data_IF_503082993026
#
_entry.id   IF_503082993026
#
_cell.length_a   1.000
_cell.length_b   1.000
_cell.length_c   1.000
_cell.angle_alpha   90.00
_cell.angle_beta   90.00
_cell.angle_gamma   90.00
#
_symmetry.space_group_name_H-M   'P 1'
#
loop_
_entity.id
_entity.type
_entity.pdbx_description
1 polymer ?
#
# COMPACT_ATOMS: atom_id res chain seq x y z
N UNK A 1 -9.85 42.23 -9.91
CA UNK A 1 -9.65 41.27 -11.67
C UNK A 1 -8.47 42.09 -12.03
N UNK A 2 -7.86 43.24 -12.16
CA UNK A 2 -7.26 43.70 -12.73
C UNK A 2 -5.75 43.43 -12.78
N UNK A 3 -5.56 42.89 -11.48
CA UNK A 3 -4.23 42.21 -10.92
C UNK A 3 -3.81 41.21 -11.21
N UNK A 4 -4.33 40.17 -11.76
CA UNK A 4 -4.43 39.07 -12.78
C UNK A 4 -3.44 39.24 -14.24
N UNK A 5 -4.44 39.79 -14.98
CA UNK A 5 -4.12 39.72 -16.56
C UNK A 5 -2.98 40.54 -16.63
N UNK A 6 -2.37 41.76 -15.90
CA UNK A 6 -1.21 42.07 -15.59
C UNK A 6 0.29 41.14 -15.72
N UNK A 7 -0.14 40.35 -15.17
CA UNK A 7 0.85 38.94 -14.52
C UNK A 7 0.69 37.83 -15.90
N UNK A 8 0.00 38.16 -16.32
CA UNK A 8 -0.42 36.79 -17.39
C UNK A 8 0.30 37.19 -18.91
N UNK A 9 0.44 38.63 -19.04
CA UNK A 9 1.13 39.46 -20.01
C UNK A 9 2.62 39.59 -19.71
N UNK A 10 2.83 39.30 -18.56
CA UNK A 10 4.30 39.58 -18.29
C UNK A 10 5.16 38.22 -18.80
N UNK A 11 4.29 37.21 -18.16
CA UNK A 11 4.99 35.93 -18.43
C UNK A 11 4.88 35.36 -20.25
N UNK A 12 3.56 36.10 -20.66
CA UNK A 12 3.54 35.32 -22.22
C UNK A 12 4.68 36.08 -23.14
N UNK A 13 5.36 37.52 -22.44
CA UNK A 13 6.41 38.57 -23.29
C UNK A 13 7.64 37.88 -22.73
N UNK A 14 8.12 37.07 -21.26
CA UNK A 14 9.42 36.58 -21.15
C UNK A 14 9.30 35.30 -21.86
N UNK A 15 8.51 34.43 -22.26
CA UNK A 15 8.51 33.22 -23.32
C UNK A 15 8.72 33.45 -24.52
N UNK A 16 8.14 34.67 -24.99
CA UNK A 16 8.44 34.92 -26.17
C UNK A 16 9.97 35.54 -26.28
N UNK A 17 10.41 36.12 -25.35
CA UNK A 17 11.66 37.04 -25.35
C UNK A 17 12.67 35.69 -25.43
N UNK A 18 12.35 34.31 -24.17
CA UNK A 18 13.23 32.97 -24.60
C UNK A 18 13.54 32.52 -25.69
N UNK A 19 11.84 32.37 -26.50
CA UNK A 19 11.90 31.92 -27.80
C UNK A 19 12.51 32.35 -28.52
N UNK A 20 12.60 33.44 -28.53
CA UNK A 20 13.66 34.67 -29.71
C UNK A 20 14.81 34.40 -29.41
N UNK A 21 15.60 34.38 -28.03
CA UNK A 21 16.83 34.28 -27.79
C UNK A 21 17.55 32.55 -28.40
N UNK A 22 16.64 31.77 -27.95
CA UNK A 22 16.65 30.14 -28.69
C UNK A 22 16.42 29.80 -29.87
N UNK A 23 16.43 30.85 -30.50
CA UNK A 23 15.86 30.71 -31.95
C UNK A 23 17.05 31.42 -32.53
N UNK A 24 17.70 32.46 -31.77
CA UNK A 24 19.43 33.41 -31.67
C UNK A 24 20.14 32.37 -31.37
N UNK A 25 20.21 31.34 -31.08
CA UNK A 25 21.07 30.41 -30.64
C UNK A 25 21.66 29.22 -31.55
N UNK A 26 19.90 28.69 -31.86
CA UNK A 26 20.13 27.70 -32.71
C UNK A 26 20.54 28.20 -34.47
N UNK A 27 21.08 29.38 -34.68
CA UNK A 27 21.56 29.93 -35.74
C UNK A 27 23.33 30.25 -35.30
N UNK A 28 23.60 29.88 -34.50
CA UNK A 28 25.14 30.10 -34.13
C UNK A 28 25.55 28.66 -33.82
N UNK A 29 24.99 27.96 -35.19
CA UNK A 29 26.26 26.71 -35.19
C UNK A 29 27.85 27.55 -35.36
N UNK A 30 28.39 28.21 -33.92
CA UNK A 30 29.49 27.84 -33.96
C UNK A 30 30.13 26.83 -33.79
N UNK A 31 30.90 26.62 -34.83
CA UNK A 31 31.71 25.03 -35.37
C UNK A 31 32.34 25.43 -34.67
N UNK A 32 32.60 25.28 -33.27
CA UNK A 32 33.74 24.94 -32.45
C UNK A 32 33.88 23.55 -32.67
N UNK A 33 35.44 23.81 -33.73
CA UNK A 33 35.79 22.18 -33.68
C UNK A 33 36.52 22.00 -32.54
N UNK A 34 36.48 20.46 -32.29
CA UNK A 34 36.84 19.87 -31.21
C UNK A 34 38.70 19.94 -31.08
N UNK A 35 39.15 20.49 -31.84
CA UNK A 35 41.02 21.37 -31.45
C UNK A 35 40.80 22.58 -30.90
N UNK A 36 39.18 23.41 -30.95
CA UNK A 36 39.59 24.62 -30.06
C UNK A 36 39.68 24.64 -28.47
N UNK A 37 38.65 23.65 -28.27
CA UNK A 37 38.41 23.04 -26.83
C UNK A 37 39.91 22.71 -26.77
N UNK A 38 40.60 21.90 -27.09
CA UNK A 38 41.61 20.74 -26.80
C UNK A 38 42.69 22.63 -26.06
N UNK A 39 42.66 23.06 -26.98
CA UNK A 39 43.70 24.52 -26.84
C UNK A 39 43.15 25.31 -25.56
N UNK A 40 41.87 25.38 -25.60
CA UNK A 40 41.50 26.65 -24.38
C UNK A 40 41.87 25.35 -23.24
N UNK A 41 41.72 24.10 -23.21
CA UNK A 41 42.27 23.53 -21.91
C UNK A 41 43.74 23.63 -21.89
N UNK A 42 44.26 23.65 -23.03
CA UNK A 42 45.97 23.42 -22.72
C UNK A 42 46.76 24.79 -22.62
N UNK A 43 46.25 26.00 -22.39
CA UNK A 43 46.73 27.03 -22.42
C UNK A 43 46.07 27.88 -21.20
N UNK A 44 44.88 27.06 -20.67
CA UNK A 44 44.27 28.00 -19.12
C UNK A 44 45.26 27.81 -17.68
N UNK A 45 45.81 28.23 -17.30
CA UNK A 45 46.19 28.68 -15.97
C UNK A 45 45.69 27.25 -15.02
N UNK A 46 46.61 26.31 -14.64
CA UNK A 46 46.15 25.71 -13.79
C UNK A 46 44.91 25.72 -12.78
N UNK A 47 44.37 26.20 -12.58
CA UNK A 47 43.38 27.33 -11.38
C UNK A 47 42.60 26.83 -12.03
N UNK A 48 42.21 27.25 -13.29
CA UNK A 48 40.97 27.46 -13.86
C UNK A 48 40.65 25.65 -14.34
N UNK A 49 41.44 25.21 -15.38
CA UNK A 49 41.24 23.91 -15.26
C UNK A 49 41.13 22.99 -13.97
N UNK A 50 41.11 23.32 -12.72
CA UNK A 50 40.86 22.73 -11.11
C UNK A 50 39.56 23.46 -11.43
N UNK A 51 38.94 24.16 -11.23
CA UNK A 51 37.82 24.80 -10.95
C UNK A 51 36.58 24.26 -12.06
N UNK A 52 36.84 23.82 -13.26
CA UNK A 52 36.34 23.42 -14.13
C UNK A 52 35.82 21.82 -13.70
N UNK A 53 36.95 21.41 -13.66
CA UNK A 53 37.13 19.65 -13.14
C UNK A 53 36.36 19.75 -11.49
N UNK A 54 35.90 20.42 -10.78
CA UNK A 54 35.02 20.42 -9.71
C UNK A 54 33.83 21.00 -9.95
N UNK A 55 33.54 21.40 -10.92
CA UNK A 55 31.92 22.45 -11.30
C UNK A 55 31.84 20.95 -12.07
N UNK A 56 32.68 20.50 -13.32
CA UNK A 56 31.82 18.99 -13.52
C UNK A 56 31.40 17.94 -12.78
N UNK A 57 32.40 17.90 -11.54
CA UNK A 57 32.29 16.59 -10.58
C UNK A 57 31.20 16.48 -9.84
N UNK A 58 30.77 18.42 -9.40
CA UNK A 58 29.72 18.37 -8.17
C UNK A 58 28.32 18.62 -9.24
N UNK A 59 28.30 19.21 -10.46
CA UNK A 59 27.53 18.74 -11.34
C UNK A 59 26.87 17.70 -11.74
N UNK A 60 28.00 16.77 -11.71
CA UNK A 60 27.31 14.83 -12.01
C UNK A 60 27.10 14.43 -10.67
N UNK A 61 27.20 14.46 -9.26
CA UNK A 61 27.15 14.11 -8.11
C UNK A 61 25.69 14.87 -7.91
N UNK A 62 25.44 16.21 -7.86
CA UNK A 62 24.34 16.22 -8.04
C UNK A 62 22.97 16.02 -8.64
N UNK A 63 23.29 15.79 -10.23
CA UNK A 63 22.77 15.00 -10.60
C UNK A 63 22.05 13.21 -10.50
N UNK A 64 23.18 12.58 -10.02
CA UNK A 64 23.44 11.45 -9.38
C UNK A 64 22.62 11.75 -8.26
N UNK A 65 22.45 12.24 -7.56
CA UNK A 65 21.47 12.57 -6.41
C UNK A 65 20.25 12.62 -6.48
N UNK A 66 19.90 13.63 -7.51
CA UNK A 66 18.89 13.63 -7.87
C UNK A 66 17.51 12.51 -8.70
N UNK A 67 18.86 11.91 -9.32
CA UNK A 67 18.34 10.41 -10.05
C UNK A 67 18.18 9.58 -9.16
N UNK A 68 18.79 9.41 -8.11
CA UNK A 68 18.42 8.54 -6.68
C UNK A 68 17.41 8.95 -5.86
N UNK A 69 16.94 9.93 -6.35
CA UNK A 69 15.87 10.42 -5.28
C UNK A 69 14.61 10.12 -6.26
N UNK A 70 14.80 10.03 -6.94
CA UNK A 70 13.64 9.37 -8.57
C UNK A 70 13.68 7.84 -7.84
N UNK A 71 14.88 7.34 -8.03
CA UNK A 71 14.77 6.12 -8.43
C UNK A 71 14.82 4.95 -7.17
N UNK A 72 15.09 6.04 -5.79
CA UNK A 72 14.66 5.37 -4.40
C UNK A 72 13.11 5.10 -4.65
N UNK A 73 12.86 4.06 -4.58
CA UNK A 73 10.64 3.96 -4.47
C UNK A 73 11.49 4.01 -2.57
N UNK A 74 10.58 5.46 -2.33
CA UNK A 74 10.14 5.94 -0.85
C UNK A 74 9.46 4.59 -0.52
N UNK A 75 10.00 3.77 0.83
CA UNK A 75 9.32 3.09 1.07
C UNK A 75 7.96 2.79 1.57
N UNK A 76 7.21 2.10 1.01
CA UNK A 76 5.52 2.34 0.75
C UNK A 76 4.92 2.33 2.03
N UNK A 77 5.82 1.78 2.83
CA UNK A 77 5.23 1.04 4.08
C UNK A 77 4.31 2.01 5.35
N UNK A 78 5.40 3.18 5.57
CA UNK A 78 4.94 4.14 6.23
C UNK A 78 3.36 4.64 5.95
N UNK A 79 3.34 5.11 4.14
CA UNK A 79 2.33 5.63 3.70
C UNK A 79 0.93 4.93 3.70
N UNK A 80 1.27 3.30 3.27
CA UNK A 80 0.39 2.57 4.10
C UNK A 80 -0.31 2.43 5.45
N UNK A 81 0.16 2.44 6.09
CA UNK A 81 0.18 2.73 7.64
C UNK A 81 -0.23 3.89 8.01
N UNK A 82 -0.34 5.25 7.24
CA UNK A 82 -0.68 6.45 7.90
C UNK A 82 -1.81 6.40 7.12
N UNK A 83 -2.18 6.08 5.63
CA UNK A 83 -3.51 6.37 5.14
C UNK A 83 -4.41 4.77 6.00
N UNK A 84 -4.02 3.99 6.26
CA UNK A 84 -4.65 2.68 7.26
C UNK A 84 -5.14 3.54 8.58
N UNK A 85 -4.47 4.25 9.32
CA UNK A 85 -4.92 4.56 10.85
C UNK A 85 -5.93 5.68 10.33
N UNK A 86 -5.42 6.60 9.66
CA UNK A 86 -6.99 7.54 9.55
C UNK A 86 -8.23 7.13 8.97
N UNK A 87 -8.25 6.06 7.50
CA UNK A 87 -9.11 5.41 7.42
C UNK A 87 -9.89 4.46 8.53
N UNK A 88 -9.32 4.02 9.49
CA UNK A 88 -9.78 3.34 11.33
C UNK A 88 -10.38 4.08 11.92
N UNK A 89 -9.54 5.21 12.29
CA UNK A 89 -10.16 6.15 12.92
C UNK A 89 -11.36 6.68 12.49
N UNK A 90 -11.53 7.30 11.42
CA UNK A 90 -12.91 7.34 10.91
C UNK A 90 -13.69 6.81 10.13
N UNK A 91 -14.13 4.99 10.09
CA UNK A 91 -14.52 4.00 9.61
C UNK A 91 -15.24 3.28 10.35
N UNK A 92 -14.03 2.65 11.83
CA UNK A 92 -13.79 1.97 12.54
C UNK A 92 -14.40 2.46 13.83
N UNK A 93 -13.00 3.18 14.12
CA UNK A 93 -13.59 3.82 15.64
C UNK A 93 -14.70 4.67 15.89
N UNK A 94 -15.33 5.51 14.85
CA UNK A 94 -15.83 6.14 15.07
C UNK A 94 -17.30 5.82 15.00
N UNK A 95 -17.36 4.41 14.46
CA UNK A 95 -18.64 3.55 13.79
C UNK A 95 -19.25 2.65 14.73
N UNK A 96 -17.88 1.70 15.64
CA UNK A 96 -18.56 0.73 16.12
C UNK A 96 -17.97 1.03 17.90
N UNK A 97 -18.55 2.15 18.37
CA UNK A 97 -18.14 2.97 19.63
C UNK A 97 -18.51 1.97 20.85
N UNK A 98 -19.31 1.12 20.60
CA UNK A 98 -19.47 -0.08 21.53
C UNK A 98 -18.78 -1.43 21.69
N UNK A 99 -17.75 -1.15 20.78
CA UNK A 99 -16.53 -2.17 20.96
C UNK A 99 -15.54 -1.46 22.12
N UNK A 100 -15.16 -2.32 23.03
CA UNK A 100 -13.62 -2.25 23.93
C UNK A 100 -12.98 -1.57 23.03
N UNK A 101 -12.27 -0.49 23.78
CA UNK A 101 -10.65 -0.09 23.52
C UNK A 101 -10.16 -1.00 23.31
N UNK A 102 -9.66 -2.03 24.05
CA UNK A 102 -8.77 -3.39 23.60
C UNK A 102 -9.06 -3.64 22.20
N UNK A 103 -10.39 -4.27 21.96
CA UNK A 103 -10.70 -4.59 20.53
C UNK A 103 -9.85 -4.39 19.54
N UNK A 104 -10.34 -2.88 19.64
CA UNK A 104 -10.56 -1.63 18.66
C UNK A 104 -8.82 -1.55 18.23
N UNK A 105 -7.98 -1.58 19.99
CA UNK A 105 -6.59 -1.51 19.85
C UNK A 105 -5.66 -2.53 18.82
N UNK A 106 -5.92 -3.77 19.50
CA UNK A 106 -5.82 -5.05 18.79
C UNK A 106 -5.74 -5.24 17.34
N UNK A 107 -6.99 -4.58 17.03
CA UNK A 107 -6.98 -4.71 15.47
C UNK A 107 -6.44 -3.67 14.85
N UNK A 108 -6.00 -2.48 15.44
CA UNK A 108 -5.28 -1.40 14.75
C UNK A 108 -4.01 -2.20 15.05
N UNK A 109 -3.27 -2.37 16.07
CA UNK A 109 -2.11 -2.49 16.05
C UNK A 109 -1.42 -4.20 14.90
N UNK A 110 -2.27 -4.84 14.72
CA UNK A 110 -2.40 -6.61 14.20
C UNK A 110 -2.01 -6.22 12.83
N UNK A 111 -3.23 -4.78 12.63
CA UNK A 111 -3.17 -4.27 10.90
C UNK A 111 -2.04 -3.22 10.97
N UNK A 112 -1.25 -3.06 11.75
CA UNK A 112 -0.14 -2.00 11.85
C UNK A 112 0.79 -2.93 11.37
N UNK A 113 1.09 -4.26 11.43
CA UNK A 113 2.71 -5.23 11.39
C UNK A 113 2.52 -5.87 10.12
N UNK A 114 1.26 -5.95 9.27
CA UNK A 114 1.05 -6.39 8.44
C UNK A 114 1.15 -5.51 6.97
N UNK A 115 0.71 -4.12 7.58
CA UNK A 115 1.26 -3.10 5.92
C UNK A 115 2.91 -2.72 6.34
N UNK A 116 3.76 -3.45 7.05
CA UNK A 116 5.27 -3.12 6.82
C UNK A 116 5.26 -3.26 5.13
N UNK A 117 7.22 -3.27 5.03
CA UNK A 117 7.86 -3.67 3.95
C UNK A 117 7.92 -4.54 3.78
N UNK A 118 7.88 -5.24 5.12
CA UNK A 118 8.64 -6.67 5.19
C UNK A 118 7.90 -7.25 6.88
N UNK A 119 7.21 -8.03 6.01
CA UNK A 119 5.97 -8.68 7.24
C UNK A 119 6.78 -10.04 7.08
N UNK A 120 6.60 -11.11 7.64
CA UNK A 120 7.03 -12.73 7.27
C UNK A 120 5.66 -13.45 7.91
N UNK A 121 4.86 -12.68 8.56
CA UNK A 121 3.57 -13.40 9.02
C UNK A 121 2.32 -13.24 8.59
N UNK A 122 1.22 -13.77 8.41
CA UNK A 122 -0.30 -13.29 8.17
C UNK A 122 -0.45 -12.99 9.35
N UNK A 123 -1.40 -11.59 8.76
CA UNK A 123 -2.03 -11.54 10.62
C UNK A 123 -3.82 -12.12 10.45
N UNK A 124 -3.64 -12.44 11.34
CA UNK A 124 -4.98 -13.51 11.80
C UNK A 124 -6.01 -13.14 12.88
N UNK A 125 -6.87 -13.01 12.67
CA UNK A 125 -8.41 -12.32 13.51
C UNK A 125 -9.34 -12.83 13.98
N UNK A 126 -9.71 -13.91 15.28
CA UNK A 126 -10.40 -14.71 15.24
C UNK A 126 -11.88 -13.59 15.86
N UNK A 127 -13.06 -13.43 15.30
CA UNK A 127 -14.25 -12.35 15.85
C UNK A 127 -14.98 -13.38 16.36
N UNK A 128 -15.39 -13.33 17.94
CA UNK A 128 -16.27 -14.40 18.77
C UNK A 128 -17.20 -13.05 19.14
N UNK A 129 -18.43 -13.88 18.56
CA UNK A 129 -19.82 -12.83 18.46
C UNK A 129 -21.03 -14.39 19.12
N UNK A 130 -22.05 -13.51 19.85
CA UNK A 130 -23.34 -14.21 19.84
C UNK A 130 -24.04 -13.89 18.38
N UNK A 131 -24.81 -14.96 18.33
CA UNK A 131 -26.12 -14.80 17.33
C UNK A 131 -26.67 -13.32 17.42
N UNK A 132 -26.66 -12.91 18.33
CA UNK A 132 -27.55 -11.73 18.28
C UNK A 132 -26.50 -10.17 17.51
N UNK A 133 -25.15 -10.53 17.89
CA UNK A 133 -24.25 -9.76 17.37
C UNK A 133 -23.33 -9.87 16.07
N UNK A 134 -23.61 -11.41 15.37
CA UNK A 134 -23.56 -11.87 14.30
C UNK A 134 -23.25 -10.91 13.29
N UNK A 135 -23.97 -10.27 13.16
CA UNK A 135 -23.94 -9.37 11.93
C UNK A 135 -23.30 -8.29 11.58
N UNK A 136 -23.33 -7.86 13.39
CA UNK A 136 -21.86 -6.26 13.63
C UNK A 136 -20.96 -6.98 13.51
N UNK A 137 -20.37 -8.73 13.82
CA UNK A 137 -18.67 -8.85 14.18
C UNK A 137 -18.65 -9.10 12.52
N UNK A 138 -19.43 -9.20 11.46
CA UNK A 138 -19.29 -9.14 9.88
C UNK A 138 -19.43 -8.35 9.63
N UNK A 139 -19.77 -6.98 10.08
CA UNK A 139 -20.28 -5.49 9.51
C UNK A 139 -18.52 -4.90 9.66
N UNK A 140 -17.86 -5.14 10.86
CA UNK A 140 -16.34 -4.97 11.07
C UNK A 140 -16.04 -5.91 10.66
N UNK A 141 -15.69 -6.81 10.36
CA UNK A 141 -14.88 -7.53 9.13
C UNK A 141 -14.65 -6.99 7.85
N UNK A 142 -15.87 -6.72 7.11
CA UNK A 142 -15.75 -6.02 6.13
C UNK A 142 -15.32 -4.73 6.31
N UNK A 143 -15.54 -3.99 7.40
CA UNK A 143 -14.87 -2.43 7.11
C UNK A 143 -13.85 -2.27 7.46
N UNK A 144 -12.93 -3.31 8.19
CA UNK A 144 -11.64 -3.69 8.37
C UNK A 144 -10.84 -4.18 6.99
N UNK A 145 -11.81 -5.14 6.22
CA UNK A 145 -10.84 -5.45 4.98
C UNK A 145 -11.04 -4.04 3.84
N UNK A 146 -12.13 -3.55 3.75
CA UNK A 146 -11.90 -2.56 3.04
C UNK A 146 -10.78 -1.55 3.45
N UNK A 147 -10.84 -1.01 4.56
CA UNK A 147 -9.78 -0.48 5.11
C UNK A 147 -7.84 -0.38 4.91
N UNK A 148 -7.99 -2.17 4.73
CA UNK A 148 -6.79 -2.51 4.49
C UNK A 148 -6.53 -3.00 2.88
N UNK A 149 -7.62 -2.75 2.32
CA UNK A 149 -7.44 -2.76 0.81
C UNK A 149 -6.87 -1.39 0.19
N UNK A 150 -7.86 -0.11 0.71
CA UNK A 150 -7.81 1.08 0.21
C UNK A 150 -6.16 1.61 0.65
N UNK A 151 -5.67 0.60 2.03
CA UNK A 151 -4.54 1.14 2.42
C UNK A 151 -2.95 0.33 1.32
N UNK A 152 -3.51 -0.46 0.79
CA UNK A 152 -2.97 -1.39 0.01
C UNK A 152 -2.75 -0.53 -2.05
N UNK A 153 -3.19 0.70 -1.51
CA UNK A 153 -3.38 1.56 -2.53
C UNK A 153 -4.09 0.97 -3.96
N UNK A 154 -5.14 -0.53 -3.31
CA UNK A 154 -6.07 -1.24 -4.49
C UNK A 154 -7.46 -0.04 -4.52
N UNK A 155 -7.82 0.01 -6.18
CA UNK A 155 -9.04 0.57 -6.10
C UNK A 155 -10.28 -0.33 -5.58
N UNK A 156 -10.79 0.22 -4.41
CA UNK A 156 -12.16 -0.14 -4.59
C UNK A 156 -13.35 -0.47 -4.98
N UNK A 157 -13.67 -1.56 -5.49
CA UNK A 157 -14.58 -1.84 -6.19
C UNK A 157 -15.76 -2.66 -5.58
N UNK A 158 -16.69 -2.29 -5.35
CA UNK A 158 -17.91 -3.08 -4.81
C UNK A 158 -18.25 -4.74 -4.66
N UNK A 159 -17.38 -4.76 -5.88
CA UNK A 159 -16.90 -6.33 -6.18
C UNK A 159 -16.13 -6.95 -5.50
N UNK A 160 -14.99 -6.45 -5.48
CA UNK A 160 -13.60 -6.97 -4.67
C UNK A 160 -13.73 -6.83 -3.26
N UNK A 161 -14.66 -6.51 -2.79
CA UNK A 161 -15.58 -6.35 -1.29
C UNK A 161 -16.27 -7.74 -0.98
N UNK A 162 -17.46 -7.87 -2.09
CA UNK A 162 -17.62 -9.26 -2.02
C UNK A 162 -16.83 -10.23 -2.25
N UNK A 163 -16.12 -10.17 -2.88
CA UNK A 163 -14.98 -11.28 -3.22
C UNK A 163 -13.90 -11.73 -1.90
N UNK A 164 -14.05 -10.81 -1.05
CA UNK A 164 -13.45 -11.13 -0.10
C UNK A 164 -14.05 -12.61 1.22
N UNK A 165 -15.05 -12.39 0.78
CA UNK A 165 -16.27 -13.42 2.03
C UNK A 165 -16.17 -14.72 1.17
N UNK A 166 -16.04 -15.85 2.37
CA UNK A 166 -16.23 -17.21 2.14
C UNK A 166 -17.34 -17.56 3.12
N UNK A 167 -17.74 -18.33 2.73
CA UNK A 167 -19.00 -19.16 4.01
C UNK A 167 -18.47 -20.47 3.98
N UNK A 168 -17.64 -20.48 5.40
CA UNK A 168 -17.78 -22.11 6.08
C UNK A 168 -18.63 -22.84 5.44
N UNK A 169 -20.05 -22.77 5.92
CA UNK A 169 -21.05 -24.07 5.42
C UNK A 169 -20.75 -24.55 4.13
N UNK A 170 -20.14 -24.06 3.51
CA UNK A 170 -19.70 -24.52 2.11
C UNK A 170 -18.83 -25.72 1.93
N UNK A 171 -18.04 -26.18 3.08
CA UNK A 171 -17.42 -26.40 3.11
C UNK A 171 -16.86 -27.94 4.59
N UNK A 172 -18.37 -28.41 4.59
CA UNK A 172 -18.34 -29.37 5.52
C UNK A 172 -18.03 -30.66 5.47
N UNK A 173 -17.38 -31.18 4.36
CA UNK A 173 -17.46 -32.60 3.66
C UNK A 173 -15.46 -32.14 3.21
N UNK A 174 -15.07 -33.71 3.76
CA UNK A 174 -13.75 -33.81 3.22
C UNK A 174 -13.44 -33.29 2.20
N UNK A 175 -13.97 -33.62 1.08
CA UNK A 175 -13.58 -33.36 -0.20
C UNK A 175 -13.39 -32.29 -0.68
N UNK A 176 -14.02 -31.14 0.09
CA UNK A 176 -13.97 -29.73 -0.02
C UNK A 176 -12.65 -28.88 0.01
N UNK A 177 -11.37 -29.76 0.62
CA UNK A 177 -9.67 -29.28 1.09
C UNK A 177 -9.16 -28.51 0.09
N UNK A 178 -9.06 -29.21 -1.19
CA UNK A 178 -8.67 -28.13 -1.81
C UNK A 178 -9.99 -26.95 -2.73
N UNK A 179 -11.01 -27.27 -2.76
CA UNK A 179 -11.87 -26.05 -3.23
C UNK A 179 -11.55 -24.66 -2.33
N UNK A 180 -11.89 -25.35 -0.56
CA UNK A 180 -11.34 -24.62 0.19
C UNK A 180 -9.92 -23.78 0.12
N UNK A 181 -8.11 -24.55 0.00
CA UNK A 181 -7.14 -24.06 -0.33
C UNK A 181 -7.62 -23.02 -1.75
N UNK A 182 -7.94 -23.60 -2.67
CA UNK A 182 -7.43 -22.79 -3.65
C UNK A 182 -8.85 -21.73 -3.88
N UNK A 183 -9.80 -21.45 -3.38
CA UNK A 183 -10.73 -20.32 -3.18
C UNK A 183 -9.75 -19.13 -1.99
N UNK A 184 -9.40 -19.82 -1.18
CA UNK A 184 -8.32 -18.70 0.10
C UNK A 184 -7.32 -18.23 -0.55
N UNK A 185 -6.58 -19.20 -1.00
CA UNK A 185 -5.09 -18.48 -1.88
C UNK A 185 -5.49 -17.58 -2.78
N UNK A 186 -6.63 -17.97 -3.92
CA UNK A 186 -6.30 -16.71 -4.68
C UNK A 186 -7.24 -15.12 -3.93
N UNK A 187 -8.10 -15.86 -2.65
CA UNK A 187 -8.23 -13.92 -2.58
C UNK A 187 -7.49 -13.48 -1.71
N UNK A 188 -6.51 -14.45 -1.08
CA UNK A 188 -5.20 -13.89 -0.22
C UNK A 188 -4.54 -13.11 -1.40
N UNK A 189 -3.96 -14.02 -2.93
CA UNK A 189 -3.59 -13.00 -3.75
C UNK A 189 -3.93 -12.19 -4.10
N UNK A 190 -5.29 -12.01 -4.81
CA UNK A 190 -5.82 -10.93 -5.28
C UNK A 190 -6.21 -9.50 -4.54
N UNK A 191 -6.83 -9.85 -3.78
CA UNK A 191 -7.42 -8.89 -2.85
C UNK A 191 -6.48 -8.49 -1.59
N UNK A 192 -5.52 -9.50 -1.48
CA UNK A 192 -4.67 -8.94 0.17
C UNK A 192 -5.31 -9.12 1.68
N UNK A 193 -6.48 -9.63 1.32
CA UNK A 193 -7.43 -10.43 2.59
C UNK A 193 -8.65 -11.12 2.10
N UNK A 194 -8.65 -11.68 3.23
CA UNK A 194 -9.77 -12.92 3.60
C UNK A 194 -10.51 -13.13 4.30
N UNK A 195 -12.04 -13.32 4.55
CA UNK A 195 -12.72 -13.10 5.42
C UNK A 195 -13.62 -14.57 5.66
N UNK A 196 -13.39 -15.83 6.45
CA UNK A 196 -14.17 -16.91 6.42
C UNK A 196 -15.27 -16.69 7.57
N UNK A 197 -16.48 -16.69 7.13
CA UNK A 197 -18.18 -16.72 8.13
C UNK A 197 -18.26 -18.15 8.31
N UNK A 198 -19.18 -18.24 9.41
CA UNK A 198 -19.55 -19.89 9.98
C UNK A 198 -18.48 -20.90 9.87
N UNK A 199 -17.36 -20.55 10.74
CA UNK A 199 -15.75 -21.08 10.67
C UNK A 199 -15.85 -22.78 11.29
N UNK A 200 -17.02 -22.12 12.28
CA UNK A 200 -17.16 -23.72 12.96
C UNK A 200 -17.63 -24.64 12.47
N UNK A 201 -18.48 -24.24 11.24
CA UNK A 201 -19.35 -25.50 10.48
C UNK A 201 -18.34 -26.30 9.60
N UNK A 202 -16.91 -26.05 9.15
CA UNK A 202 -16.55 -26.32 8.41
C UNK A 202 -15.68 -27.62 8.84
N UNK A 203 -15.51 -28.71 7.70
CA UNK A 203 -15.17 -29.97 8.21
C UNK A 203 -13.67 -29.88 8.68
N UNK A 204 -13.24 -30.47 10.27
CA UNK A 204 -11.69 -29.91 10.85
C UNK A 204 -10.53 -30.26 9.95
N UNK A 205 -10.29 -31.16 8.99
CA UNK A 205 -9.68 -31.58 7.90
C UNK A 205 -9.47 -30.66 7.27
N UNK A 206 -10.56 -30.16 6.67
CA UNK A 206 -10.13 -28.43 5.72
C UNK A 206 -10.07 -27.42 6.29
N UNK A 207 -10.28 -27.24 7.32
CA UNK A 207 -10.05 -26.25 8.45
C UNK A 207 -8.11 -26.10 8.75
N UNK A 208 -7.59 -27.33 8.37
CA UNK A 208 -6.28 -27.71 8.52
C UNK A 208 -5.46 -26.86 7.26
N UNK A 209 -6.16 -26.43 5.90
CA UNK A 209 -5.52 -25.50 5.42
C UNK A 209 -5.24 -24.01 5.58
N UNK A 210 -5.49 -23.69 6.78
CA UNK A 210 -5.27 -22.34 7.89
C UNK A 210 -3.85 -22.89 8.12
N UNK A 211 -3.78 -23.48 8.70
CA UNK A 211 -2.05 -24.28 9.15
C UNK A 211 -0.85 -24.00 7.79
N UNK A 212 -1.00 -24.58 7.12
CA UNK A 212 -0.40 -24.71 5.66
C UNK A 212 -0.52 -23.02 4.94
N UNK A 213 -1.42 -22.06 5.48
CA UNK A 213 -1.64 -20.60 4.53
C UNK A 213 -1.32 -19.42 5.52
N UNK A 214 -1.57 -19.82 7.10
CA UNK A 214 -0.96 -18.87 7.89
C UNK A 214 0.03 -19.51 8.46
N UNK A 215 1.20 -20.09 7.88
CA UNK A 215 2.12 -20.96 8.68
C UNK A 215 3.48 -19.70 8.93
N UNK A 216 3.53 -19.65 10.58
CA UNK A 216 4.42 -18.43 11.19
C UNK A 216 5.70 -18.33 10.69
N UNK A 217 6.25 -20.08 9.82
CA UNK A 217 7.66 -19.57 9.42
C UNK A 217 7.60 -19.81 7.91
N UNK A 218 6.96 -20.28 7.57
CA UNK A 218 6.82 -20.55 5.80
C UNK A 218 5.47 -20.20 4.85
N UNK A 219 4.87 -19.12 5.35
CA UNK A 219 3.59 -18.65 5.19
C UNK A 219 3.83 -18.31 3.40
N UNK A 220 3.17 -18.84 2.42
CA UNK A 220 2.75 -18.66 1.07
C UNK A 220 3.02 -16.95 0.58
N UNK A 221 2.35 -16.45 1.64
CA UNK A 221 1.75 -15.04 1.61
C UNK A 221 2.06 -14.14 2.65
N UNK A 222 3.18 -13.65 2.58
CA UNK A 222 3.89 -13.58 4.26
C UNK A 222 3.23 -11.72 3.76
N UNK A 223 3.29 -10.93 2.63
CA UNK A 223 2.62 -9.43 2.50
C UNK A 223 1.22 -9.36 2.68
N UNK A 224 0.52 -10.73 2.68
CA UNK A 224 -0.86 -10.71 1.68
C UNK A 224 -2.26 -10.94 2.71
N UNK A 225 -1.54 -10.63 4.04
CA UNK A 225 -2.93 -10.42 4.71
C UNK A 225 -3.92 -11.50 5.37
N UNK A 226 -4.31 -10.93 6.53
CA UNK A 226 -5.79 -11.13 7.45
C UNK A 226 -6.62 -12.09 6.78
N UNK A 227 -7.22 -12.95 7.84
CA UNK A 227 -8.46 -14.11 8.27
C UNK A 227 -9.05 -13.60 8.99
N UNK A 228 -10.05 -13.17 8.86
CA UNK A 228 -11.27 -13.74 9.90
C UNK A 228 -11.95 -14.67 9.94
N UNK A 229 -11.74 -14.89 10.82
CA UNK A 229 -12.87 -16.06 11.44
C UNK A 229 -14.31 -15.98 12.39
N UNK A 230 -14.77 -15.91 12.00
CA UNK A 230 -16.42 -15.56 13.00
C UNK A 230 -17.05 -16.81 13.35
N UNK A 231 -17.28 -16.71 14.67
CA UNK A 231 -17.69 -17.94 15.20
C UNK A 231 -19.24 -17.09 15.99
N UNK A 232 -20.20 -18.03 15.53
CA UNK A 232 -21.17 -17.42 16.31
C UNK A 232 -21.35 -18.45 17.33
N UNK A 233 -21.16 -18.35 18.40
CA UNK A 233 -21.45 -18.98 19.60
C UNK A 233 -22.97 -19.03 20.30
N UNK A 234 -23.85 -20.27 20.38
CA UNK A 234 -24.73 -20.12 20.77
C UNK A 234 -24.87 -20.04 21.97
N UNK A 235 -25.60 -18.91 22.31
CA UNK A 235 -25.66 -18.20 23.77
C UNK A 235 -25.50 -19.77 24.50
N UNK A 236 -25.43 -20.00 25.54
CA UNK A 236 -24.89 -20.98 26.79
C UNK A 236 -26.28 -20.46 27.40
N UNK A 237 -27.33 -20.82 27.09
CA UNK A 237 -28.51 -20.45 28.18
C UNK A 237 -28.03 -21.19 29.94
N UNK A 238 -28.08 -20.00 30.51
CA UNK A 238 -28.35 -20.31 32.23
C UNK A 238 -28.83 -21.41 32.37
N UNK A 239 -28.28 -22.54 32.48
CA UNK A 239 -28.54 -24.09 33.13
C UNK A 239 -27.86 -23.69 34.65
N UNK A 240 -29.44 -22.83 35.22
CA UNK A 240 -29.03 -22.83 36.87
C UNK A 240 -30.33 -24.07 36.74
N UNK A 241 -29.24 -25.08 36.93
CA UNK A 241 -29.87 -25.66 38.13
C UNK A 241 -29.55 -25.54 39.39
#
# INVERSE_FOLDING_TARGET
MANTISKVENFANYFQEIAMNTKRTELLEVNVSDESLMEIFLNSDPSFAFVAIVVIIVSALSVLILLFDFYTPIPDGPRRKSQFFVLFEFNIRKIFLAQTPDTLSTLCCGVKTILGNQCERPCVFVFLATSESHCTALALAKKLAQTIIVSFNNELSVEKVHKVVMKGSKYTSFENYWDFHRGLSKRMETTKVAIVTEFQTIHPHVATVLTTLADDAFSPFPQVNFLQCTISAPCLGNNRY
#
